data_IF_591365693776
#
_entry.id   IF_591365693776
#
_cell.length_a   1.000
_cell.length_b   1.000
_cell.length_c   1.000
_cell.angle_alpha   90.00
_cell.angle_beta   90.00
_cell.angle_gamma   90.00
#
_symmetry.space_group_name_H-M   'P 1'
#
loop_
_entity.id
_entity.type
_entity.pdbx_description
1 polymer ?
#
# COMPACT_ATOMS: atom_id res chain seq x y z
N UNK A 1 22.58 -34.70 -1.61
CA UNK A 1 20.93 -34.41 -1.86
C UNK A 1 20.53 -32.76 -1.77
N UNK A 2 20.63 -32.24 -3.30
CA UNK A 2 20.88 -31.15 -2.65
C UNK A 2 18.73 -30.41 -3.01
N UNK A 3 18.70 -29.72 -1.71
CA UNK A 3 17.80 -29.05 -1.64
C UNK A 3 17.55 -27.49 -2.34
N UNK A 4 16.91 -28.23 -3.65
CA UNK A 4 16.63 -26.85 -4.76
C UNK A 4 15.50 -26.26 -3.89
N UNK A 5 15.33 -25.82 -3.16
CA UNK A 5 14.16 -25.01 -2.63
C UNK A 5 13.34 -23.87 -4.13
N UNK A 6 12.41 -24.55 -4.54
CA UNK A 6 11.67 -23.63 -5.42
C UNK A 6 11.67 -22.52 -5.06
N UNK A 7 12.71 -21.25 -5.21
CA UNK A 7 12.31 -20.02 -4.93
C UNK A 7 11.13 -19.71 -5.90
N UNK A 8 9.85 -20.07 -5.59
CA UNK A 8 8.84 -19.18 -6.88
C UNK A 8 8.91 -18.03 -6.47
N UNK A 9 9.68 -17.15 -7.93
CA UNK A 9 9.41 -15.85 -8.06
C UNK A 9 7.89 -15.04 -7.87
N UNK A 10 8.36 -14.33 -6.42
CA UNK A 10 7.36 -13.74 -6.00
C UNK A 10 6.21 -12.65 -6.64
N UNK A 11 5.34 -13.21 -7.49
CA UNK A 11 4.71 -12.23 -9.22
C UNK A 11 3.37 -11.28 -8.09
N UNK A 12 3.51 -11.60 -6.87
CA UNK A 12 2.29 -10.33 -5.63
C UNK A 12 3.25 -9.01 -6.08
N UNK A 13 4.26 -8.26 -5.94
CA UNK A 13 5.03 -7.59 -6.84
C UNK A 13 4.89 -7.29 -7.95
N UNK A 14 4.70 -7.97 -8.99
CA UNK A 14 4.89 -7.80 -10.51
C UNK A 14 2.85 -7.18 -10.77
N UNK A 15 2.65 -6.18 -11.06
CA UNK A 15 1.81 -5.46 -11.43
C UNK A 15 1.26 -5.91 -12.43
N UNK A 16 0.02 -5.77 -13.53
CA UNK A 16 0.04 -6.61 -14.35
C UNK A 16 -0.54 -5.40 -15.03
N UNK A 17 0.46 -5.18 -15.89
CA UNK A 17 0.77 -3.82 -17.03
C UNK A 17 -0.56 -4.50 -18.07
N UNK A 18 -1.90 -3.18 -18.23
CA UNK A 18 -2.52 -3.75 -19.17
C UNK A 18 -2.22 -2.89 -20.41
N UNK A 19 -1.43 -2.84 -21.65
CA UNK A 19 -1.49 -2.06 -22.50
C UNK A 19 -0.49 -0.83 -21.96
N UNK A 20 0.68 -1.41 -21.36
CA UNK A 20 1.67 -0.47 -20.80
C UNK A 20 1.30 0.17 -19.45
N UNK A 21 -0.05 0.52 -19.25
CA UNK A 21 -0.46 1.53 -18.01
C UNK A 21 -0.93 -0.04 -16.87
N UNK A 22 -0.83 0.88 -15.48
CA UNK A 22 -1.21 -0.50 -14.69
C UNK A 22 -2.52 0.10 -14.33
N UNK A 23 -3.47 -0.48 -13.51
CA UNK A 23 -4.58 -0.39 -13.09
C UNK A 23 -4.83 0.83 -11.97
N UNK A 24 -3.43 0.99 -11.32
CA UNK A 24 -2.77 1.91 -10.55
C UNK A 24 -3.17 3.39 -11.24
N UNK A 25 -2.06 3.75 -11.96
CA UNK A 25 -2.20 4.39 -12.98
C UNK A 25 -3.39 5.04 -13.71
N UNK A 26 -4.31 3.83 -14.04
CA UNK A 26 -5.49 4.58 -14.51
C UNK A 26 -6.43 4.92 -13.68
N UNK A 27 -6.30 4.36 -12.40
CA UNK A 27 -7.09 5.14 -11.17
C UNK A 27 -6.73 6.67 -10.86
N UNK A 28 -5.35 6.93 -11.26
CA UNK A 28 -5.21 8.29 -10.74
C UNK A 28 -5.17 8.94 -11.59
N UNK A 29 -5.53 8.98 -13.16
CA UNK A 29 -5.88 9.31 -13.89
C UNK A 29 -7.66 9.92 -14.13
N UNK A 30 -7.89 8.95 -13.87
CA UNK A 30 -9.46 9.11 -13.30
C UNK A 30 -9.88 10.05 -12.24
N UNK A 31 -9.00 9.52 -10.95
CA UNK A 31 -9.44 10.92 -10.12
C UNK A 31 -8.94 12.22 -10.65
N UNK A 32 -7.95 12.72 -11.30
CA UNK A 32 -7.67 13.69 -11.98
C UNK A 32 -8.81 13.98 -13.04
N UNK A 33 -9.05 13.30 -13.17
CA UNK A 33 -10.70 13.94 -14.61
C UNK A 33 -11.85 14.05 -13.36
N UNK A 34 -11.87 14.09 -12.90
CA UNK A 34 -13.03 14.04 -11.38
C UNK A 34 -12.67 15.88 -10.93
N UNK A 35 -11.45 15.29 -10.39
CA UNK A 35 -10.57 16.96 -10.14
C UNK A 35 -10.96 18.11 -10.84
N UNK A 36 -10.43 17.91 -11.98
CA UNK A 36 -10.94 18.94 -13.19
C UNK A 36 -12.56 19.34 -13.31
N UNK A 37 -13.34 18.37 -12.99
CA UNK A 37 -15.00 18.76 -13.20
C UNK A 37 -15.13 19.57 -12.31
N UNK A 38 -14.57 19.21 -11.03
CA UNK A 38 -14.80 19.97 -9.08
C UNK A 38 -14.09 21.24 -9.96
N UNK A 39 -12.91 22.09 -10.59
CA UNK A 39 -12.66 23.10 -10.62
C UNK A 39 -13.34 23.36 -11.65
N UNK A 40 -13.93 22.81 -12.82
CA UNK A 40 -14.78 23.55 -13.50
C UNK A 40 -15.92 24.22 -13.48
N UNK A 41 -16.23 23.37 -11.84
CA UNK A 41 -17.72 23.46 -11.26
C UNK A 41 -17.64 25.11 -10.24
N UNK A 42 -16.57 24.86 -9.66
CA UNK A 42 -16.06 25.63 -8.80
C UNK A 42 -15.59 27.26 -9.81
N UNK A 43 -15.53 27.34 -11.21
CA UNK A 43 -15.39 28.24 -11.86
C UNK A 43 -16.52 29.13 -12.26
N UNK A 44 -17.56 27.96 -12.50
CA UNK A 44 -19.33 28.85 -12.82
C UNK A 44 -19.75 29.19 -11.47
N UNK A 45 -19.60 29.00 -10.06
CA UNK A 45 -20.06 29.32 -9.12
C UNK A 45 -19.58 30.65 -8.22
N UNK A 46 -18.22 30.68 -8.22
CA UNK A 46 -17.46 31.52 -7.44
C UNK A 46 -16.32 32.82 -8.17
N UNK A 47 -16.75 33.73 -7.28
CA UNK A 47 -16.10 35.00 -8.08
C UNK A 47 -14.49 34.96 -8.06
N UNK A 48 -13.73 35.53 -9.00
CA UNK A 48 -12.48 35.50 -9.53
C UNK A 48 -11.31 35.30 -8.08
N UNK A 49 -11.86 36.10 -6.96
CA UNK A 49 -10.89 36.11 -6.27
C UNK A 49 -11.49 34.75 -4.92
N UNK A 50 -12.71 34.39 -4.76
CA UNK A 50 -12.77 33.24 -3.99
C UNK A 50 -12.33 31.89 -4.67
N UNK A 51 -12.63 31.97 -6.07
CA UNK A 51 -11.77 30.80 -6.77
C UNK A 51 -10.32 30.74 -6.87
N UNK A 52 -10.11 31.89 -6.63
CA UNK A 52 -8.63 31.54 -6.66
C UNK A 52 -8.21 30.50 -5.22
N UNK A 53 -8.47 31.32 -4.23
CA UNK A 53 -8.71 30.43 -3.05
C UNK A 53 -9.13 29.08 -2.83
N UNK A 54 -10.55 29.13 -3.68
CA UNK A 54 -11.23 27.62 -3.32
C UNK A 54 -10.11 26.71 -4.29
N UNK A 55 -9.82 27.29 -5.32
CA UNK A 55 -8.81 26.12 -6.29
C UNK A 55 -7.89 26.21 -5.73
N UNK A 56 -6.61 26.48 -5.38
CA UNK A 56 -5.92 25.74 -4.22
C UNK A 56 -5.81 25.54 -3.01
N UNK A 57 -6.79 25.72 -2.12
CA UNK A 57 -7.09 24.07 -1.60
C UNK A 57 -7.97 23.17 -2.03
N UNK A 58 -8.43 22.96 -2.99
CA UNK A 58 -9.29 21.33 -3.46
C UNK A 58 -8.33 20.92 -4.08
N UNK A 59 -6.93 21.91 -5.03
CA UNK A 59 -6.11 21.48 -5.90
C UNK A 59 -4.83 20.51 -4.62
N UNK A 60 -4.81 21.20 -3.70
CA UNK A 60 -4.08 20.66 -3.20
C UNK A 60 -4.15 19.58 -1.98
N UNK A 61 -5.91 19.69 -1.40
CA UNK A 61 -6.72 18.91 -0.66
C UNK A 61 -6.57 17.41 -1.64
N UNK A 62 -7.14 17.92 -2.98
CA UNK A 62 -7.22 16.49 -3.55
C UNK A 62 -6.07 15.59 -4.20
N UNK A 63 -5.23 16.68 -4.77
CA UNK A 63 -4.19 16.70 -5.77
C UNK A 63 -3.19 15.75 -5.37
N UNK A 64 -2.90 15.37 -3.90
CA UNK A 64 -1.58 14.82 -3.25
C UNK A 64 -1.94 13.14 -3.01
N UNK A 65 -3.86 13.20 -3.28
CA UNK A 65 -4.03 11.50 -3.11
C UNK A 65 -3.79 10.61 -4.73
N UNK A 66 -3.79 11.61 -5.71
CA UNK A 66 -3.53 10.79 -7.13
C UNK A 66 -2.45 10.90 -7.60
N UNK A 67 -1.39 11.58 -7.23
CA UNK A 67 -0.22 12.25 -7.18
C UNK A 67 0.94 10.83 -6.62
N UNK A 68 0.38 10.77 -5.22
CA UNK A 68 1.04 9.49 -4.57
C UNK A 68 1.00 8.28 -4.95
N UNK A 69 -0.23 8.21 -5.58
CA UNK A 69 -1.00 6.91 -6.07
C UNK A 69 0.05 6.49 -7.49
N UNK A 70 0.48 7.63 -8.27
CA UNK A 70 1.23 7.69 -9.32
C UNK A 70 3.07 7.20 -9.15
N UNK A 71 3.16 8.09 -7.66
CA UNK A 71 4.57 7.74 -7.16
C UNK A 71 4.45 6.18 -6.71
N UNK A 72 3.29 5.33 -7.02
CA UNK A 72 3.75 4.23 -6.05
C UNK A 72 3.88 3.82 -4.08
N UNK A 73 4.03 5.48 -3.65
CA UNK A 73 4.03 5.99 -2.21
C UNK A 73 3.16 5.29 -1.68
N UNK A 74 1.83 5.75 -2.18
CA UNK A 74 0.72 5.81 -1.24
C UNK A 74 0.58 4.34 -0.40
N UNK A 75 1.26 3.49 -0.60
CA UNK A 75 1.13 1.98 0.41
C UNK A 75 2.34 2.61 1.63
N UNK A 76 3.22 3.28 1.02
CA UNK A 76 4.08 3.44 1.98
C UNK A 76 3.54 4.68 3.47
N UNK A 77 3.05 5.57 2.32
CA UNK A 77 2.81 6.80 3.44
C UNK A 77 1.23 5.96 4.23
N UNK A 78 0.75 5.25 3.52
CA UNK A 78 -0.57 4.61 4.61
C UNK A 78 -0.30 3.59 5.73
N UNK A 79 0.83 3.11 4.96
CA UNK A 79 2.25 2.26 6.51
C UNK A 79 2.10 3.31 8.06
N UNK A 80 2.83 4.28 6.62
CA UNK A 80 3.87 5.22 7.92
C UNK A 80 2.54 5.67 8.82
N UNK A 81 1.36 6.23 8.13
CA UNK A 81 0.28 6.63 8.79
C UNK A 81 -0.49 5.86 9.77
N UNK A 82 -0.53 4.75 9.63
CA UNK A 82 -1.10 3.80 10.56
C UNK A 82 -0.07 3.15 11.82
N UNK A 83 0.94 3.14 11.40
CA UNK A 83 2.03 2.78 12.52
C UNK A 83 2.31 4.05 13.63
N UNK A 84 2.06 5.33 12.81
CA UNK A 84 1.98 6.80 14.14
C UNK A 84 1.37 7.00 14.65
N UNK A 85 -0.14 6.19 14.34
CA UNK A 85 -1.46 6.54 14.61
C UNK A 85 -2.07 5.73 15.29
N UNK A 86 -2.05 4.41 14.77
CA UNK A 86 -3.15 3.58 15.02
C UNK A 86 -2.25 2.03 15.98
N UNK A 87 -0.56 2.25 15.66
CA UNK A 87 -0.17 1.12 16.01
C UNK A 87 0.83 1.61 17.46
N UNK A 88 0.50 2.61 18.15
CA UNK A 88 1.07 3.44 19.10
C UNK A 88 1.23 2.53 20.22
N UNK A 89 0.97 1.33 20.73
CA UNK A 89 1.11 0.21 21.56
C UNK A 89 2.08 -1.14 20.76
N UNK A 90 3.14 -0.69 20.43
CA UNK A 90 3.85 -2.16 19.80
C UNK A 90 4.33 -2.21 21.32
N UNK A 91 3.99 -3.26 22.27
CA UNK A 91 4.05 -4.16 23.18
C UNK A 91 5.40 -4.98 22.30
N UNK A 92 6.31 -5.34 21.90
CA UNK A 92 7.35 -6.13 20.92
C UNK A 92 6.95 -7.99 22.06
N UNK A 93 6.01 -8.23 21.68
CA UNK A 93 5.94 -9.74 22.11
C UNK A 93 7.16 -10.57 21.28
N UNK A 94 8.45 -10.46 21.87
CA UNK A 94 9.38 -11.09 21.44
C UNK A 94 8.70 -12.33 22.34
N UNK A 95 8.41 -12.94 21.59
CA UNK A 95 8.12 -14.57 21.98
C UNK A 95 9.12 -15.26 21.82
N UNK A 96 10.11 -15.59 22.86
CA UNK A 96 11.26 -16.51 22.90
C UNK A 96 11.43 -17.44 22.14
N UNK A 97 11.63 -17.50 20.94
CA UNK A 97 11.65 -18.53 19.46
C UNK A 97 12.46 -19.72 20.56
N UNK A 98 11.56 -20.62 20.66
CA UNK A 98 11.89 -21.55 21.94
C UNK A 98 12.56 -22.33 20.74
N UNK A 99 13.71 -23.05 21.21
CA UNK A 99 15.71 -23.57 20.02
C UNK A 99 14.72 -24.90 20.40
N UNK A 100 14.10 -25.57 19.79
CA UNK A 100 14.36 -27.30 19.66
C UNK A 100 15.65 -27.86 19.70
N UNK A 101 15.43 -28.51 20.68
CA UNK A 101 16.35 -29.50 21.10
C UNK A 101 16.19 -30.93 19.86
N UNK A 102 17.92 -30.87 19.65
CA UNK A 102 17.83 -32.37 18.17
C UNK A 102 17.06 -33.46 18.23
N UNK A 103 17.23 -33.80 19.59
CA UNK A 103 16.30 -35.29 20.47
C UNK A 103 14.61 -34.58 20.12
N UNK A 104 14.44 -34.07 19.94
CA UNK A 104 12.41 -33.47 19.88
C UNK A 104 12.34 -33.95 18.27
N UNK A 105 13.44 -34.33 17.47
CA UNK A 105 12.44 -34.37 16.32
C UNK A 105 12.94 -36.06 15.80
N UNK A 106 13.09 -36.94 17.24
CA UNK A 106 13.61 -38.16 16.53
C UNK A 106 12.13 -38.90 17.55
N UNK A 107 11.80 -39.32 16.20
CA UNK A 107 10.42 -40.29 16.16
C UNK A 107 11.21 -41.60 16.90
N UNK A 108 10.30 -41.77 18.39
CA UNK A 108 10.33 -42.99 18.92
C UNK A 108 9.55 -43.88 18.04
N UNK A 109 10.50 -45.41 17.29
CA UNK A 109 9.98 -46.22 17.00
C UNK A 109 8.47 -46.91 18.35
N UNK A 110 7.14 -46.41 17.74
CA UNK A 110 6.48 -47.19 18.92
C UNK A 110 6.71 -48.43 18.15
N UNK A 111 7.29 -49.41 18.95
CA UNK A 111 7.36 -50.65 19.14
C UNK A 111 6.17 -51.00 20.16
N UNK A 112 5.10 -51.17 19.25
CA UNK A 112 3.81 -52.08 19.86
C UNK A 112 4.03 -53.01 19.65
N UNK A 113 3.82 -54.37 19.75
CA UNK A 113 3.99 -55.75 20.35
C UNK A 113 2.74 -56.12 19.09
#
# INVERSE_FOLDING_TARGET
>A
MAISSEFYKDLSKVEKKIWGITVREFKAYVCFVFIGIFLLLEVFFLPDLLFMVCALVTSFALGWYPVLLMMNKWKEVKRAFYLRFYYEERTFQAGKIRRYQKDEFVQKETDVI
#
